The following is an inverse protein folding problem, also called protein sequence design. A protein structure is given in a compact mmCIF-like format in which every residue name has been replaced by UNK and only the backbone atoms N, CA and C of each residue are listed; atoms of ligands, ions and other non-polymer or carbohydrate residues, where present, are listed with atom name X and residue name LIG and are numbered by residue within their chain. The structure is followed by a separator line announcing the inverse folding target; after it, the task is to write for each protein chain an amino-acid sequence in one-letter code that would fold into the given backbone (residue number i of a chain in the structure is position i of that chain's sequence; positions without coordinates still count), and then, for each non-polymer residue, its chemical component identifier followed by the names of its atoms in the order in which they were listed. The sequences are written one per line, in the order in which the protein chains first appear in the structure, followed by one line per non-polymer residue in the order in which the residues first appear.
data_IF_150260006460
#
_entry.id   IF_150260006460
#
_cell.length_a   1.000
_cell.length_b   1.000
_cell.length_c   1.000
_cell.angle_alpha   90.00
_cell.angle_beta   90.00
_cell.angle_gamma   90.00
#
_symmetry.space_group_name_H-M   'P 1'
#
loop_
_entity.id
_entity.type
_entity.pdbx_description
1 polymer ?
#
# COMPACT_ATOMS: atom_id res chain seq x y z
N UNK A 1 -8.24 1.67 1.80
CA UNK A 1 -8.17 2.52 1.65
C UNK A 1 -6.93 2.98 0.71
N UNK A 2 -6.86 3.60 -0.55
CA UNK A 2 -5.83 3.62 -1.30
C UNK A 2 -5.39 5.16 -1.89
N UNK A 3 -4.12 5.57 -1.91
CA UNK A 3 -3.31 7.03 -2.49
C UNK A 3 -2.96 6.30 -3.61
N UNK A 4 -3.97 7.28 -4.46
CA UNK A 4 -3.38 7.20 -5.72
C UNK A 4 -2.70 8.46 -6.34
N UNK A 5 -1.23 8.19 -7.26
CA UNK A 5 -0.70 8.87 -7.69
C UNK A 5 -1.08 8.91 -9.30
N UNK A 6 -0.31 9.93 -9.63
CA UNK A 6 -0.44 10.15 -11.61
C UNK A 6 0.00 11.43 -12.08
N UNK A 7 -0.01 12.03 -11.45
CA UNK A 7 0.36 13.78 -11.55
C UNK A 7 1.02 13.79 -12.31
N UNK A 8 1.47 14.43 -13.32
CA UNK A 8 2.67 14.60 -13.71
C UNK A 8 3.52 13.72 -14.16
N UNK A 9 3.34 12.46 -14.30
CA UNK A 9 3.80 10.51 -13.89
C UNK A 9 3.23 10.06 -15.68
N UNK A 10 3.83 9.30 -15.79
CA UNK A 10 3.85 8.61 -17.00
C UNK A 10 2.63 7.50 -16.98
N UNK A 11 2.41 6.80 -16.01
CA UNK A 11 0.88 6.11 -15.21
C UNK A 11 0.48 6.09 -14.27
N UNK A 12 -0.93 5.58 -13.54
CA UNK A 12 -1.23 5.62 -12.52
C UNK A 12 -0.75 4.47 -11.67
N UNK A 13 -0.14 4.77 -10.24
CA UNK A 13 0.10 4.21 -9.22
C UNK A 13 -0.58 4.40 -8.21
N UNK A 14 -0.81 3.28 -7.33
CA UNK A 14 -1.55 3.41 -5.79
C UNK A 14 -0.42 2.81 -4.54
N UNK A 15 -0.70 3.17 -3.63
CA UNK A 15 -0.39 2.88 -2.31
C UNK A 15 -1.53 2.29 -1.58
N UNK A 16 -1.71 1.29 -1.36
CA UNK A 16 -2.81 0.46 -0.76
C UNK A 16 -2.54 0.67 0.66
N UNK A 17 -4.00 0.53 1.75
CA UNK A 17 -3.86 0.57 3.09
C UNK A 17 -5.15 -0.29 3.43
N UNK A 18 -4.75 -1.73 3.34
CA UNK A 18 -5.61 -2.53 3.86
C UNK A 18 -6.35 -2.54 4.88
N UNK A 19 -7.83 -2.54 5.53
CA UNK A 19 -8.80 -2.90 6.10
C UNK A 19 -8.15 -3.98 7.44
N UNK A 20 -7.57 -3.78 8.09
CA UNK A 20 -6.77 -4.82 8.78
C UNK A 20 -8.43 -6.01 9.33
N UNK A 21 -9.38 -5.33 9.52
CA UNK A 21 -10.63 -6.35 10.15
C UNK A 21 -11.13 -6.96 9.30
N UNK A 22 -11.44 -6.19 7.74
CA UNK A 22 -11.77 -6.75 6.68
C UNK A 22 -10.77 -7.94 6.48
N UNK A 23 -10.12 -7.34 6.05
CA UNK A 23 -9.09 -8.28 5.42
C UNK A 23 -8.30 -9.09 6.80
N UNK A 24 -8.42 -9.16 7.33
CA UNK A 24 -7.69 -10.12 8.36
C UNK A 24 -8.94 -11.02 8.88
N UNK A 25 -10.14 -11.14 8.48
CA UNK A 25 -11.41 -12.20 8.74
C UNK A 25 -11.34 -12.70 7.55
N UNK A 26 -11.06 -12.36 6.37
CA UNK A 26 -10.97 -12.83 5.23
C UNK A 26 -9.86 -13.99 5.10
N UNK A 27 -8.85 -13.40 5.66
CA UNK A 27 -7.51 -14.14 5.93
C UNK A 27 -8.25 -15.85 6.92
N UNK A 28 -8.55 -15.19 8.06
CA UNK A 28 -9.00 -16.54 8.84
C UNK A 28 -9.85 -17.08 8.23
N UNK A 29 -11.06 -16.92 7.72
CA UNK A 29 -11.93 -17.91 6.82
C UNK A 29 -11.29 -18.68 5.94
N UNK A 30 -9.82 -18.67 5.64
CA UNK A 30 -8.95 -18.97 4.36
C UNK A 30 -7.94 -19.86 5.01
N UNK A 31 -7.86 -19.46 6.39
CA UNK A 31 -6.67 -20.74 7.51
C UNK A 31 -5.63 -19.90 7.07
N UNK A 32 -5.42 -18.45 6.38
CA UNK A 32 -4.33 -18.04 6.43
C UNK A 32 -3.83 -17.41 7.66
N UNK A 33 -2.45 -17.57 8.29
CA UNK A 33 -1.80 -17.18 9.63
C UNK A 33 -1.00 -16.13 9.34
N UNK A 34 -1.71 -15.11 10.44
CA UNK A 34 -0.62 -13.66 10.03
C UNK A 34 -0.57 -13.42 12.04
N UNK A 35 0.45 -12.42 12.40
CA UNK A 35 0.54 -12.03 13.37
C UNK A 35 0.46 -10.70 13.85
N UNK A 36 0.79 -10.24 12.80
CA UNK A 36 0.87 -8.35 12.97
C UNK A 36 -0.03 -7.55 11.60
N UNK A 37 -0.22 -6.29 11.86
CA UNK A 37 -0.82 -5.85 10.14
C UNK A 37 0.05 -5.71 9.30
N UNK A 38 1.67 -5.72 9.90
CA UNK A 38 2.82 -5.49 8.65
C UNK A 38 2.90 -6.97 8.07
N UNK A 39 2.74 -8.42 9.07
CA UNK A 39 2.82 -9.79 8.55
C UNK A 39 1.67 -9.81 7.11
N UNK A 40 0.28 -9.54 8.03
CA UNK A 40 -0.93 -9.30 6.86
C UNK A 40 -0.68 -8.57 6.07
N UNK A 41 0.03 -7.69 6.21
CA UNK A 41 -0.22 -6.43 4.47
C UNK A 41 1.30 -7.49 3.50
N UNK A 42 1.74 -8.01 4.00
CA UNK A 42 3.24 -9.13 3.32
C UNK A 42 2.56 -9.94 2.86
N UNK A 43 1.60 -10.55 2.82
CA UNK A 43 1.32 -12.10 2.76
C UNK A 43 0.70 -11.83 1.26
N UNK A 44 1.69 -12.73 0.38
CA UNK A 44 0.99 -13.01 -1.44
C UNK A 44 -0.57 -13.26 -1.57
N UNK A 45 -1.07 -13.88 -1.06
CA UNK A 45 -2.52 -14.02 -0.79
C UNK A 45 -3.21 -12.80 -0.80
N UNK A 46 -3.00 -12.00 0.17
CA UNK A 46 -3.29 -10.24 0.12
C UNK A 46 -3.19 -9.59 -1.38
N UNK A 47 -1.86 -10.21 -1.54
CA UNK A 47 -1.29 -8.81 -2.92
C UNK A 47 -2.16 -9.99 -4.08
N UNK A 48 -2.40 -11.46 -4.21
CA UNK A 48 -3.71 -11.50 -5.17
C UNK A 48 -4.72 -11.29 -4.99
N UNK A 49 -5.80 -10.83 -3.82
CA UNK A 49 -6.95 -10.10 -3.94
C UNK A 49 -6.59 -8.77 -4.11
N UNK A 50 -5.95 -8.27 -3.89
CA UNK A 50 -5.73 -6.68 -3.92
C UNK A 50 -5.42 -6.62 -5.79
N UNK A 51 -4.94 -7.58 -6.76
CA UNK A 51 -5.15 -7.85 -7.75
C UNK A 51 -6.04 -7.99 -8.54
N UNK A 52 -6.76 -8.52 -7.78
CA UNK A 52 -8.00 -9.09 -8.65
C UNK A 52 -9.08 -7.51 -8.42
N UNK A 53 -9.07 -7.00 -7.45
CA UNK A 53 -9.30 -6.05 -6.89
C UNK A 53 -9.01 -4.63 -7.90
N UNK A 54 -8.26 -4.47 -8.46
CA UNK A 54 -7.45 -3.31 -9.13
C UNK A 54 -7.68 -3.87 -10.43
N UNK A 55 -8.00 -4.92 -10.93
CA UNK A 55 -8.13 -5.74 -12.14
C UNK A 55 -9.22 -5.45 -12.35
N UNK A 56 -10.58 -5.40 -11.05
CA UNK A 56 -11.96 -4.94 -11.48
C UNK A 56 -12.10 -3.45 -11.56
N UNK A 57 -11.03 -2.56 -10.89
CA UNK A 57 -10.91 -1.30 -11.29
C UNK A 57 -10.65 -0.72 -12.64
N UNK A 58 -9.69 -1.75 -13.01
CA UNK A 58 -9.22 -1.41 -14.58
C UNK A 58 -10.02 -1.49 -15.77
N UNK A 59 -10.70 -2.51 -15.65
CA UNK A 59 -11.95 -3.42 -16.38
C UNK A 59 -12.89 -1.73 -16.24
N UNK A 60 -13.14 -1.25 -15.32
CA UNK A 60 -13.94 0.21 -15.22
C UNK A 60 -13.40 1.35 -15.48
N UNK A 61 -12.17 1.50 -16.23
CA UNK A 61 -11.35 2.56 -16.77
C UNK A 61 -11.73 3.33 -18.13
N UNK A 62 -12.67 4.14 -17.97
CA UNK A 62 -13.17 5.10 -19.07
C UNK A 62 -11.96 5.30 -19.93
N UNK A 63 -10.54 5.45 -19.33
CA UNK A 63 -9.28 5.41 -20.54
C UNK A 63 -8.45 4.61 -20.27
N UNK A 64 -7.25 4.29 -21.10
CA UNK A 64 -6.15 3.62 -21.11
C UNK A 64 -5.20 4.25 -19.73
N UNK A 65 -4.89 5.16 -19.88
CA UNK A 65 -4.27 5.98 -19.16
C UNK A 65 -4.46 6.48 -17.23
N UNK A 66 -5.89 6.09 -17.39
CA UNK A 66 -6.32 5.50 -16.16
C UNK A 66 -6.34 4.82 -15.48
N UNK A 67 -5.90 3.49 -15.59
CA UNK A 67 -5.66 2.51 -15.22
C UNK A 67 -4.69 2.35 -14.58
N UNK A 68 -4.41 1.81 -12.97
CA UNK A 68 -3.18 1.86 -12.29
C UNK A 68 -2.21 0.41 -13.03
N UNK A 69 -1.42 0.87 -13.14
CA UNK A 69 -0.38 0.34 -13.67
C UNK A 69 0.22 -1.08 -12.61
N UNK A 70 0.98 0.19 -11.24
CA UNK A 70 1.43 -0.50 -10.15
C UNK A 70 1.07 0.06 -8.74
N UNK A 71 1.51 -1.12 -7.74
CA UNK A 71 1.07 -0.71 -6.82
C UNK A 71 1.68 -1.33 -5.55
N UNK A 72 1.45 -1.10 -4.25
CA UNK A 72 2.60 -1.59 -3.60
C UNK A 72 1.44 -1.47 -2.01
N UNK A 73 1.55 -2.61 -0.99
CA UNK A 73 1.01 -2.42 0.08
C UNK A 73 1.88 -1.99 1.12
N UNK A 74 0.87 -1.11 1.95
CA UNK A 74 1.47 0.02 2.73
C UNK A 74 1.71 -0.81 4.05
N UNK A 75 2.61 -1.15 4.71
CA UNK A 75 2.90 -1.81 5.92
C UNK A 75 2.27 -1.38 7.63
N UNK A 76 2.01 0.09 7.44
CA UNK A 76 0.96 0.24 8.21
C UNK A 76 0.06 0.77 8.34
N UNK A 77 -0.93 0.80 8.74
CA UNK A 77 -2.46 2.28 8.92
C UNK A 77 -1.83 3.51 8.84
N UNK A 78 -2.03 4.15 7.99
CA UNK A 78 -2.38 5.64 7.87
C UNK A 78 -3.12 6.41 8.70
N UNK A 79 -2.11 7.64 9.40
CA UNK A 79 -2.60 7.93 11.10
C UNK A 79 -3.25 9.09 10.78
N UNK A 80 -3.84 9.96 11.60
CA UNK A 80 -3.75 11.19 11.96
C UNK A 80 -2.40 11.90 12.91
N UNK A 81 -2.76 11.38 14.00
CA UNK A 81 -1.44 11.66 14.57
C UNK A 81 -0.34 11.49 14.02
N UNK A 82 0.27 10.72 12.76
CA UNK A 82 1.54 10.82 11.85
C UNK A 82 0.93 12.13 10.85
N UNK A 83 -0.11 13.00 10.98
CA UNK A 83 -0.01 13.77 10.01
C UNK A 83 -0.36 12.88 9.13
N UNK A 84 -0.53 12.15 8.57
CA UNK A 84 -1.03 11.40 7.09
C UNK A 84 -2.34 11.41 6.65
N UNK A 85 -3.48 11.63 7.79
CA UNK A 85 -5.02 11.61 7.27
C UNK A 85 -4.89 13.36 8.08
N UNK A 86 -6.26 14.09 7.36
CA UNK A 86 -6.49 14.78 8.37
C UNK A 86 -7.28 14.57 9.53
N UNK A 87 -7.75 15.63 10.47
CA UNK A 87 -9.03 15.39 11.62
C UNK A 87 -9.96 14.68 10.99
N UNK A 88 -10.66 15.19 9.85
CA UNK A 88 -11.74 14.39 9.04
C UNK A 88 -11.77 12.84 8.51
N UNK A 89 -10.48 12.05 8.76
CA UNK A 89 -10.25 11.54 7.76
C UNK A 89 -9.64 11.06 6.63
N UNK A 90 -8.92 12.45 5.76
CA UNK A 90 -9.12 12.51 4.31
C UNK A 90 -7.72 12.25 4.68
N UNK A 91 -7.10 11.66 3.34
CA UNK A 91 -5.60 11.39 3.25
C UNK A 91 -5.27 12.61 2.73
N UNK A 92 -3.84 13.12 3.23
CA UNK A 92 -2.79 14.09 3.25
C UNK A 92 -1.85 13.72 1.82
N UNK A 93 -2.24 13.79 0.54
CA UNK A 93 -1.89 12.55 -0.16
C UNK A 93 -0.40 14.00 -0.71
N UNK A 94 -0.12 14.79 -0.84
CA UNK A 94 1.36 15.62 -0.83
C UNK A 94 2.28 15.31 0.22
N UNK A 95 1.36 15.21 1.44
CA UNK A 95 2.32 14.68 3.02
C UNK A 95 2.65 13.22 2.46
N UNK A 96 1.88 12.55 2.25
CA UNK A 96 2.33 10.73 2.23
C UNK A 96 3.13 10.77 1.24
N UNK A 97 3.05 11.52 -0.40
CA UNK A 97 4.14 11.60 -0.95
C UNK A 97 5.66 11.39 -0.65
N UNK A 98 5.56 12.75 0.00
CA UNK A 98 6.90 13.43 0.78
C UNK A 98 7.38 12.69 1.94
N UNK A 99 6.73 12.32 2.53
CA UNK A 99 6.73 11.17 4.08
C UNK A 99 7.57 9.66 2.97
N UNK A 100 7.09 9.32 2.31
CA UNK A 100 7.07 8.54 1.69
C UNK A 100 7.64 8.24 0.52
N UNK A 101 8.23 8.95 0.02
CA UNK A 101 9.82 9.12 -1.13
C UNK A 101 9.80 8.07 -1.56
N UNK A 102 10.65 7.20 -0.68
CA UNK A 102 11.57 6.28 -1.42
C UNK A 102 10.57 4.85 -1.86
N UNK A 103 9.31 5.01 -1.19
CA UNK A 103 7.94 3.89 -1.66
C UNK A 103 7.37 5.02 -3.02
N UNK A 104 7.70 5.67 -3.45
CA UNK A 104 6.82 6.51 -3.92
C UNK A 104 7.74 6.89 -5.68
N UNK A 105 8.80 6.86 -5.27
CA UNK A 105 10.16 6.55 -6.59
C UNK A 105 10.23 5.05 -6.60
N UNK A 106 9.74 4.20 -5.55
CA UNK A 106 10.23 2.74 -6.48
C UNK A 106 8.87 2.24 -7.26
N UNK A 107 8.00 3.03 -6.80
CA UNK A 107 6.25 2.77 -7.83
C UNK A 107 6.91 3.02 -9.06
N UNK A 108 7.23 4.18 -9.11
CA UNK A 108 7.21 4.57 -10.51
C UNK A 108 9.00 3.95 -11.39
N UNK A 109 9.68 3.06 -10.41
CA UNK A 109 10.60 2.43 -10.99
C UNK A 109 10.39 0.92 -11.06
N UNK A 110 10.07 0.49 -12.72
CA UNK A 110 9.39 -0.78 -13.01
C UNK A 110 10.65 -1.71 -12.79
N UNK A 111 11.85 -1.27 -12.30
CA UNK A 111 13.24 -2.20 -12.66
C UNK A 111 13.28 -2.49 -10.89
N UNK A 112 12.41 -2.73 -9.74
CA UNK A 112 12.58 -2.33 -8.49
C UNK A 112 11.16 -3.31 -8.30
N UNK A 113 11.02 -4.58 -8.06
CA UNK A 113 10.08 -5.02 -7.51
C UNK A 113 10.01 -5.54 -5.85
N UNK A 114 11.21 -5.25 -5.19
CA UNK A 114 10.78 -5.11 -3.44
C UNK A 114 11.55 -3.71 -2.96
N UNK A 115 11.64 -3.29 -1.95
CA UNK A 115 12.42 -2.89 -1.20
C UNK A 115 11.98 -2.98 0.35
N UNK A 116 13.50 -2.96 0.70
CA UNK A 116 13.28 -2.75 2.56
C UNK A 116 12.87 -1.75 2.99
N UNK A 117 12.02 -1.70 3.95
CA UNK A 117 11.80 -0.58 4.91
C UNK A 117 11.90 -0.69 6.22
N UNK A 118 12.22 0.39 6.83
CA UNK A 118 12.26 0.25 8.47
C UNK A 118 11.02 1.14 8.91
N UNK A 119 10.13 -0.12 9.73
CA UNK A 119 8.96 0.36 10.41
C UNK A 119 9.91 0.89 11.55
N UNK A 120 9.25 2.29 11.96
CA UNK A 120 9.60 2.90 13.48
C UNK A 120 8.19 2.35 14.05
N UNK A 121 8.26 2.10 15.64
CA UNK A 121 7.06 1.36 16.39
C UNK A 121 7.19 2.26 17.66
N UNK A 122 6.78 2.83 18.46
CA UNK A 122 6.92 3.61 20.06
C UNK A 122 5.27 2.97 20.62
N UNK A 123 6.10 2.17 21.55
CA UNK A 123 5.06 1.44 22.59
C UNK A 123 4.85 2.55 23.85
N UNK A 124 3.57 2.04 24.45
CA UNK A 124 3.03 3.26 25.34
C UNK A 124 3.95 3.78 26.65
N UNK A 125 5.13 2.94 26.81
CA UNK A 125 5.88 2.98 27.78
C UNK A 125 7.01 3.81 27.68
N UNK A 126 7.25 4.43 26.45
CA UNK A 126 7.89 5.52 25.81
C UNK A 126 9.35 4.71 25.09
N UNK A 127 8.91 3.18 25.10
CA UNK A 127 10.27 2.44 24.29
C UNK A 127 9.91 2.76 22.87
N UNK A 128 10.64 2.25 22.07
CA UNK A 128 10.87 2.55 20.69
C UNK A 128 11.81 1.01 20.22
N UNK A 129 11.25 0.75 19.40
CA UNK A 129 11.77 -0.29 18.69
C UNK A 129 11.97 0.02 16.37
N UNK A 130 12.61 -0.71 16.03
CA UNK A 130 12.72 -0.74 14.65
C UNK A 130 12.20 -2.01 13.88
N UNK A 131 11.36 -2.23 13.10
CA UNK A 131 11.37 -3.53 12.65
C UNK A 131 11.49 -3.45 11.49
N UNK A 132 12.68 -4.01 10.31
CA UNK A 132 12.62 -4.06 9.01
C UNK A 132 11.28 -5.15 8.72
N UNK A 133 11.14 -4.14 7.23
CA UNK A 133 10.04 -5.32 6.51
C UNK A 133 10.52 -5.06 4.86
N UNK A 134 10.11 -5.84 4.34
CA UNK A 134 10.53 -6.17 2.94
C UNK A 134 8.87 -6.05 2.01
N UNK A 135 8.98 -4.84 1.26
CA UNK A 135 7.84 -4.62 0.75
C UNK A 135 7.31 -4.58 -0.88
N UNK A 136 6.65 -5.36 -1.59
CA UNK A 136 7.01 -6.03 -3.01
C UNK A 136 6.07 -5.00 -3.67
N UNK A 137 6.55 -4.48 -4.65
CA UNK A 137 5.56 -3.84 -5.59
C UNK A 137 5.33 -4.86 -6.92
N UNK A 138 4.27 -4.57 -7.74
CA UNK A 138 3.25 -4.87 -8.01
C UNK A 138 2.94 -4.71 -9.49
N UNK A 139 3.09 -5.12 -10.41
CA UNK A 139 2.85 -4.29 -11.69
C UNK A 139 1.73 -5.35 -12.64
N UNK A 140 0.87 -4.27 -12.61
CA UNK A 140 -0.21 -4.92 -13.80
C UNK A 140 -0.38 -5.23 -14.77
N UNK A 141 -0.25 -6.57 -15.53
CA UNK A 141 -0.41 -7.52 -16.68
C UNK A 141 -1.55 -6.45 -17.77
N UNK A 142 -0.69 -6.23 -18.91
CA UNK A 142 -2.01 -5.26 -19.83
C UNK A 142 -1.93 -4.43 -19.68
N UNK A 143 -1.61 -3.34 -18.38
CA UNK A 143 -1.90 -1.98 -18.39
C UNK A 143 -0.54 -1.28 -19.32
N UNK A 144 -0.48 -0.53 -20.50
CA UNK A 144 0.44 0.16 -21.14
C UNK A 144 1.16 1.40 -20.09
#
# INVERSE_FOLDING_TARGET
EAVIFGDKRDFVAALINIDPIVVGKWAEDRGISFTTFMDLSNKPEVAELLKEAVTDVNARAEQEHFKIKRFAVLYKLLDTDDGELTKTGKIRRKFVMEKYKDLYDALYDESVSKKKVEAFFQYQDGQTTTVEAEMQFYTMEGVA
#
